data_IF_174025968893
#
_entry.id   IF_174025968893
#
_cell.length_a   1.000
_cell.length_b   1.000
_cell.length_c   1.000
_cell.angle_alpha   90.00
_cell.angle_beta   90.00
_cell.angle_gamma   90.00
#
_symmetry.space_group_name_H-M   'P 1'
#
loop_
_entity.id
_entity.type
_entity.pdbx_description
1 polymer ?
#
# COMPACT_ATOMS: atom_id res chain seq x y z
N UNK A 1 -2.74 -16.19 -3.59
CA UNK A 1 -2.70 -15.54 -2.15
C UNK A 1 -1.80 -14.83 -2.12
N UNK A 2 -1.92 -13.72 -1.55
CA UNK A 2 -1.29 -12.69 -1.69
C UNK A 2 -0.28 -12.39 0.27
N UNK A 3 0.45 -11.66 0.53
CA UNK A 3 1.30 -11.12 1.24
C UNK A 3 1.31 -10.01 1.50
N UNK A 4 0.79 -9.37 2.78
CA UNK A 4 0.09 -7.85 2.56
C UNK A 4 0.43 -7.55 4.09
N UNK A 5 1.36 -6.65 4.27
CA UNK A 5 1.68 -5.90 5.04
C UNK A 5 0.50 -5.17 6.36
N UNK A 6 0.54 -5.28 7.88
CA UNK A 6 0.18 -4.12 8.47
C UNK A 6 1.40 -3.97 9.47
N UNK A 7 1.26 -2.72 9.94
CA UNK A 7 2.36 -2.13 10.79
C UNK A 7 1.35 -1.98 11.94
N UNK A 8 1.98 -2.17 13.16
CA UNK A 8 1.12 -1.67 13.99
C UNK A 8 2.19 -1.09 15.35
N UNK A 9 1.61 0.02 16.09
CA UNK A 9 2.37 0.48 17.27
C UNK A 9 1.96 -0.37 18.27
N UNK A 10 3.19 0.13 19.81
CA UNK A 10 2.80 -0.20 21.06
C UNK A 10 2.25 1.37 21.76
N UNK A 11 1.15 0.99 22.37
CA UNK A 11 0.44 2.05 23.05
C UNK A 11 0.24 1.14 24.71
N UNK A 12 1.02 2.03 25.71
CA UNK A 12 0.35 1.67 27.27
C UNK A 12 -0.51 2.61 27.30
N UNK A 13 -1.76 2.19 27.79
CA UNK A 13 -3.23 3.06 27.56
C UNK A 13 -2.85 3.50 29.34
N UNK A 14 -2.90 4.15 29.89
CA UNK A 14 -3.96 4.06 30.86
C UNK A 14 -5.23 4.25 31.25
N UNK A 15 -6.04 3.43 32.01
CA UNK A 15 -7.45 3.01 32.05
C UNK A 15 -8.24 4.61 31.46
N UNK A 16 -8.82 5.09 30.24
CA UNK A 16 -9.57 6.09 30.41
C UNK A 16 -10.94 6.19 31.53
N UNK A 17 -11.30 7.51 31.48
CA UNK A 17 -12.58 7.75 32.73
C UNK A 17 -13.06 8.32 31.28
N UNK A 18 -14.12 7.79 31.99
CA UNK A 18 -15.23 7.99 30.34
C UNK A 18 -15.85 9.72 30.35
N UNK A 19 -15.95 10.37 29.77
CA UNK A 19 -16.77 11.45 29.44
C UNK A 19 -17.51 11.41 28.06
N UNK A 20 -18.24 11.70 27.98
CA UNK A 20 -19.21 11.86 26.80
C UNK A 20 -19.43 13.06 26.20
N UNK A 21 -19.27 13.58 25.13
CA UNK A 21 -19.75 14.65 24.35
C UNK A 21 -21.09 14.68 23.87
N UNK A 22 -21.97 15.81 23.85
CA UNK A 22 -23.27 16.34 24.08
C UNK A 22 -23.39 16.95 22.70
N UNK A 23 -24.31 16.42 21.27
CA UNK A 23 -25.19 16.68 20.49
C UNK A 23 -25.15 17.71 20.34
N UNK A 24 -25.31 18.55 19.18
CA UNK A 24 -25.82 20.32 18.50
C UNK A 24 -25.86 20.34 17.28
N UNK A 25 -26.67 20.67 16.94
CA UNK A 25 -27.95 20.73 15.99
C UNK A 25 -27.72 21.62 14.57
N UNK A 26 -28.37 21.27 13.73
CA UNK A 26 -29.08 21.92 12.83
C UNK A 26 -28.75 23.08 11.72
N UNK A 27 -28.37 23.64 10.54
CA UNK A 27 -29.58 24.00 9.42
C UNK A 27 -28.91 25.41 9.31
N UNK A 28 -28.75 25.87 7.95
CA UNK A 28 -29.37 26.40 7.10
C UNK A 28 -29.12 26.39 5.71
N UNK A 29 -30.22 26.70 4.78
CA UNK A 29 -30.26 27.10 3.07
C UNK A 29 -29.82 28.35 2.81
N UNK A 30 -30.11 28.55 1.71
CA UNK A 30 -30.60 29.49 0.78
C UNK A 30 -29.82 29.66 -0.61
N UNK A 31 -30.83 30.13 -1.15
CA UNK A 31 -31.19 30.50 -3.24
C UNK A 31 -30.93 31.25 -3.34
N UNK A 32 -30.45 31.53 -4.71
CA UNK A 32 -31.10 32.94 -5.08
C UNK A 32 -31.61 31.94 -6.41
N UNK A 33 -32.47 33.93 -7.28
CA UNK A 33 -33.17 33.12 -8.31
C UNK A 33 -32.74 34.07 -9.90
N UNK A 34 -32.83 32.73 -10.71
CA UNK A 34 -33.05 33.55 -11.91
C UNK A 34 -32.53 34.64 -12.72
N UNK A 35 -32.26 34.69 -14.33
CA UNK A 35 -32.60 34.76 -15.30
C UNK A 35 -32.10 34.83 -16.90
N UNK A 36 -32.89 34.49 -17.81
CA UNK A 36 -32.53 35.06 -18.91
C UNK A 36 -32.08 34.15 -20.00
N UNK A 37 -33.03 33.75 -21.15
CA UNK A 37 -32.89 33.09 -22.58
C UNK A 37 -32.01 33.89 -23.64
N UNK A 38 -31.33 33.33 -24.03
CA UNK A 38 -31.02 34.03 -25.31
C UNK A 38 -30.87 33.03 -26.16
N UNK A 39 -31.22 33.06 -27.57
CA UNK A 39 -30.83 32.15 -28.38
C UNK A 39 -30.26 32.50 -29.15
N UNK A 40 -29.44 31.44 -29.79
CA UNK A 40 -27.94 31.85 -30.58
C UNK A 40 -27.71 30.54 -31.33
N UNK A 41 -27.40 30.67 -32.85
CA UNK A 41 -27.64 29.52 -33.91
C UNK A 41 -26.64 28.60 -33.54
N UNK A 42 -27.17 27.71 -34.82
CA UNK A 42 -26.28 26.17 -34.52
C UNK A 42 -24.66 26.39 -34.84
N UNK A 43 -23.27 26.04 -34.10
CA UNK A 43 -22.45 26.20 -34.92
C UNK A 43 -21.80 24.92 -34.84
N UNK A 44 -21.27 24.98 -36.33
CA UNK A 44 -20.52 23.30 -37.19
C UNK A 44 -20.14 22.68 -36.09
N UNK A 45 -20.66 21.15 -36.49
CA UNK A 45 -20.20 20.29 -35.22
C UNK A 45 -19.06 19.64 -36.08
N UNK A 46 -18.18 19.31 -35.46
CA UNK A 46 -16.85 19.05 -36.29
C UNK A 46 -16.90 17.44 -36.09
N UNK A 47 -16.72 16.72 -37.73
CA UNK A 47 -16.58 15.31 -37.31
C UNK A 47 -16.33 14.35 -36.11
N UNK A 48 -16.85 13.87 -35.72
CA UNK A 48 -17.47 12.89 -34.59
C UNK A 48 -15.91 12.26 -33.83
N UNK A 49 -14.79 12.22 -34.72
CA UNK A 49 -13.47 11.85 -34.96
C UNK A 49 -12.84 12.54 -34.07
N UNK A 50 -12.42 14.05 -34.19
CA UNK A 50 -12.63 15.31 -34.01
C UNK A 50 -12.80 15.36 -32.27
N UNK A 51 -13.77 15.21 -31.98
CA UNK A 51 -14.66 15.30 -30.39
C UNK A 51 -13.93 14.35 -29.55
N UNK A 52 -13.77 13.49 -30.40
CA UNK A 52 -12.88 11.61 -29.62
C UNK A 52 -11.52 12.71 -29.19
N UNK A 53 -10.88 12.59 -30.00
CA UNK A 53 -9.53 13.34 -29.81
C UNK A 53 -9.22 14.09 -28.83
N UNK A 54 -10.08 15.07 -29.04
CA UNK A 54 -10.29 16.19 -28.07
C UNK A 54 -10.56 15.69 -26.35
N UNK A 55 -11.84 15.12 -26.63
CA UNK A 55 -11.95 14.61 -25.00
C UNK A 55 -10.63 13.85 -24.64
N UNK A 56 -10.41 12.75 -25.19
CA UNK A 56 -9.12 12.12 -24.63
C UNK A 56 -7.72 12.92 -24.72
N UNK A 57 -7.21 14.24 -25.22
CA UNK A 57 -6.81 15.08 -24.92
C UNK A 57 -6.82 15.84 -23.80
N UNK A 58 -7.92 16.12 -23.46
CA UNK A 58 -8.32 16.86 -22.41
C UNK A 58 -8.39 16.03 -20.96
N UNK A 59 -9.20 14.68 -21.23
CA UNK A 59 -9.13 13.91 -20.30
C UNK A 59 -7.64 13.49 -19.96
N UNK A 60 -6.87 13.28 -20.40
CA UNK A 60 -5.57 13.29 -20.60
C UNK A 60 -4.40 14.43 -19.80
N UNK A 61 -5.14 15.58 -20.27
CA UNK A 61 -4.30 16.71 -19.08
C UNK A 61 -4.74 17.08 -18.10
N UNK A 62 -6.51 16.75 -17.95
CA UNK A 62 -6.67 16.49 -16.64
C UNK A 62 -6.20 15.55 -15.64
N UNK A 63 -6.22 14.09 -16.13
CA UNK A 63 -5.24 13.02 -15.64
C UNK A 63 -4.04 14.16 -15.35
N UNK A 64 -2.93 14.53 -16.05
CA UNK A 64 -1.81 15.00 -16.13
C UNK A 64 -1.47 15.71 -14.61
N UNK A 65 -2.71 16.97 -14.82
CA UNK A 65 -2.95 17.82 -13.86
C UNK A 65 -3.01 17.26 -12.49
N UNK A 66 -4.62 16.02 -11.95
CA UNK A 66 -4.50 15.05 -10.80
C UNK A 66 -3.18 14.81 -10.70
N UNK A 67 -2.34 14.18 -11.70
CA UNK A 67 -0.94 13.18 -10.93
C UNK A 67 -0.40 14.27 -10.74
N UNK A 68 0.57 15.75 -11.13
CA UNK A 68 0.89 16.45 -10.81
C UNK A 68 0.33 17.05 -9.29
N UNK A 69 -0.41 17.52 -9.43
CA UNK A 69 -0.69 17.90 -7.95
C UNK A 69 -0.66 16.82 -6.48
N UNK A 70 -1.38 15.66 -6.85
CA UNK A 70 -0.89 14.68 -6.29
C UNK A 70 1.10 14.40 -6.01
N UNK A 71 2.04 14.18 -7.33
CA UNK A 71 3.30 14.18 -7.19
C UNK A 71 3.79 15.53 -6.04
N UNK A 72 3.18 16.82 -5.48
CA UNK A 72 3.97 17.66 -5.26
C UNK A 72 3.86 17.55 -3.61
N UNK A 73 3.14 17.18 -2.80
CA UNK A 73 2.94 16.80 -1.62
C UNK A 73 2.32 15.73 -1.27
N UNK A 74 2.83 14.99 -0.36
CA UNK A 74 2.39 13.44 0.16
C UNK A 74 0.84 13.63 0.64
N UNK A 75 -0.04 12.84 1.01
CA UNK A 75 -1.64 13.00 1.60
C UNK A 75 -1.41 12.72 3.17
N UNK A 76 -1.73 13.98 3.61
CA UNK A 76 -1.76 13.16 5.68
C UNK A 76 -3.17 12.88 5.70
N UNK A 77 -2.94 11.73 6.16
CA UNK A 77 -3.83 10.45 6.47
C UNK A 77 -3.88 10.29 8.04
N UNK A 78 -4.95 10.93 9.25
CA UNK A 78 -4.81 10.17 10.47
C UNK A 78 -3.46 11.05 11.17
N UNK A 79 -2.67 11.96 10.17
CA UNK A 79 -1.78 12.13 11.25
C UNK A 79 -0.40 11.38 10.55
N UNK A 80 -0.89 11.12 9.23
CA UNK A 80 0.64 9.94 8.76
C UNK A 80 0.75 10.36 7.37
N UNK A 81 2.06 10.54 6.76
CA UNK A 81 2.28 11.05 6.01
C UNK A 81 2.34 10.02 4.79
N UNK A 82 1.49 9.78 4.00
CA UNK A 82 1.65 8.91 2.79
C UNK A 82 2.33 9.56 1.21
N UNK A 83 2.75 8.71 0.83
CA UNK A 83 3.44 9.46 -0.18
C UNK A 83 3.72 8.24 -1.23
N UNK A 84 3.69 8.37 -2.43
CA UNK A 84 3.72 6.87 -3.61
C UNK A 84 3.00 7.32 -5.48
N UNK A 85 3.49 6.02 -5.98
CA UNK A 85 2.96 6.13 -7.07
C UNK A 85 2.10 4.65 -7.07
N UNK A 86 0.97 4.94 -7.78
CA UNK A 86 0.54 3.21 -8.06
C UNK A 86 0.00 3.63 -9.60
N UNK A 87 0.17 2.54 -10.37
CA UNK A 87 -0.26 2.87 -11.64
C UNK A 87 -0.58 0.80 -12.07
N UNK A 88 -1.89 0.68 -12.28
CA UNK A 88 -1.79 -1.09 -12.64
C UNK A 88 -1.34 -0.87 -13.53
N UNK A 89 -0.63 -2.48 -13.71
CA UNK A 89 0.77 -2.95 -14.70
C UNK A 89 1.93 -2.36 -14.86
N UNK A 90 1.81 -1.28 -14.11
CA UNK A 90 3.03 -0.27 -14.59
C UNK A 90 4.25 -0.03 -13.31
N UNK A 91 3.36 0.57 -12.25
CA UNK A 91 4.67 0.82 -10.91
C UNK A 91 3.36 0.99 -9.70
N UNK A 92 4.16 0.16 -8.74
CA UNK A 92 3.43 0.57 -7.51
C UNK A 92 4.79 0.43 -6.35
N UNK A 93 5.24 1.56 -5.53
CA UNK A 93 5.38 2.32 -4.72
C UNK A 93 4.96 3.07 -3.70
N UNK A 94 5.20 2.58 -2.31
CA UNK A 94 4.09 3.35 -1.22
C UNK A 94 5.14 4.05 -0.20
N UNK A 95 5.92 5.26 0.25
CA UNK A 95 6.15 5.37 1.25
C UNK A 95 5.84 6.00 2.24
N UNK A 96 5.93 5.38 3.81
CA UNK A 96 5.55 5.71 4.83
C UNK A 96 6.63 6.27 5.65
N UNK A 97 7.22 7.43 5.60
CA UNK A 97 8.11 7.63 6.50
C UNK A 97 8.51 7.93 7.45
N UNK A 98 6.98 8.05 8.54
CA UNK A 98 6.82 7.93 10.00
C UNK A 98 7.56 6.27 10.43
N UNK A 99 7.04 5.80 9.65
CA UNK A 99 7.31 3.94 9.46
C UNK A 99 8.77 4.01 9.09
N UNK A 100 9.24 4.14 8.30
CA UNK A 100 11.18 4.36 8.00
C UNK A 100 10.70 3.34 7.07
N UNK A 101 9.28 3.23 6.25
CA UNK A 101 9.00 2.33 5.65
C UNK A 101 8.79 2.50 3.95
N UNK A 102 8.46 1.23 3.22
CA UNK A 102 8.17 1.29 1.90
C UNK A 102 7.44 0.24 1.60
N UNK A 103 5.92 0.18 0.70
CA UNK A 103 4.93 -0.67 0.58
C UNK A 103 5.78 -1.16 -1.34
N UNK A 104 5.85 -1.99 -1.48
CA UNK A 104 6.60 -2.45 -2.92
C UNK A 104 7.62 -1.50 -3.65
N UNK A 105 8.22 -1.77 -4.33
CA UNK A 105 8.77 -0.87 -5.07
C UNK A 105 8.97 -1.45 -7.26
N UNK A 106 8.01 -1.17 -7.43
CA UNK A 106 8.10 -1.10 -8.90
C UNK A 106 8.67 -0.12 -9.46
N UNK A 107 8.87 0.81 -8.60
CA UNK A 107 9.49 2.70 -9.10
C UNK A 107 10.26 2.82 -7.82
N UNK A 108 11.67 2.86 -7.92
CA UNK A 108 12.48 3.41 -7.07
C UNK A 108 12.73 5.42 -7.04
N UNK A 109 11.80 6.32 -6.39
CA UNK A 109 11.83 7.37 -6.22
C UNK A 109 13.08 7.70 -5.28
N UNK A 110 13.57 8.75 -5.19
CA UNK A 110 14.50 9.16 -4.44
C UNK A 110 13.94 8.94 -2.74
N UNK A 111 12.80 9.48 -2.45
CA UNK A 111 12.32 9.05 -1.12
C UNK A 111 12.59 7.40 -0.42
N UNK A 112 11.91 6.97 -1.22
CA UNK A 112 11.64 5.25 -0.93
C UNK A 112 13.42 5.00 -1.07
N UNK A 113 14.85 5.17 -1.50
CA UNK A 113 15.89 4.60 -1.12
C UNK A 113 16.37 5.27 0.30
N UNK A 114 15.46 6.21 1.12
CA UNK A 114 15.73 6.38 2.47
C UNK A 114 15.49 5.90 3.15
N UNK A 115 13.97 5.07 2.97
CA UNK A 115 13.74 4.14 4.23
C UNK A 115 14.74 2.66 4.44
N UNK A 116 14.65 2.39 5.60
CA UNK A 116 15.37 1.06 5.65
C UNK A 116 14.32 0.10 5.46
N UNK A 117 13.20 -0.10 5.72
CA UNK A 117 12.48 -0.95 5.49
C UNK A 117 11.38 -1.38 4.57
N UNK A 118 11.39 -2.43 3.73
CA UNK A 118 11.10 -2.65 2.18
C UNK A 118 9.82 -3.67 2.30
N UNK A 119 8.56 -3.63 2.00
CA UNK A 119 7.76 -5.24 2.18
C UNK A 119 7.21 -4.97 0.96
N UNK A 120 7.83 -6.30 0.35
CA UNK A 120 7.25 -6.15 -1.22
C UNK A 120 6.06 -7.30 -1.22
N UNK A 121 5.14 -7.35 -1.59
CA UNK A 121 3.93 -8.06 -1.44
C UNK A 121 3.85 -8.99 -2.35
N UNK A 122 3.72 -8.73 -3.75
CA UNK A 122 4.47 -9.96 -4.44
C UNK A 122 5.49 -9.70 -5.78
N UNK A 123 5.75 -10.86 -6.74
CA UNK A 123 6.36 -10.72 -7.59
C UNK A 123 5.84 -10.28 -8.84
N UNK A 124 4.54 -9.37 -9.32
CA UNK A 124 4.59 -8.94 -10.36
C UNK A 124 5.70 -8.02 -10.87
N UNK A 125 6.39 -7.39 -11.58
CA UNK A 125 7.29 -6.56 -12.12
C UNK A 125 7.02 -4.94 -11.91
N UNK A 126 5.74 -4.46 -11.81
CA UNK A 126 5.04 -3.31 -11.58
C UNK A 126 5.56 -3.18 -9.87
N UNK A 127 5.82 -4.32 -9.10
CA UNK A 127 5.61 -4.26 -7.55
C UNK A 127 7.42 -4.60 -6.91
N UNK A 128 7.87 -5.33 -8.10
CA UNK A 128 9.59 -5.71 -7.40
C UNK A 128 10.68 -5.09 -8.29
N UNK A 129 10.09 -4.63 -9.33
CA UNK A 129 10.94 -4.54 -11.04
C UNK A 129 12.07 -3.62 -10.25
N UNK A 130 12.15 -2.69 -9.53
CA UNK A 130 13.16 -1.70 -8.72
C UNK A 130 13.61 -1.73 -7.56
N UNK A 131 13.49 -3.36 -7.44
CA UNK A 131 14.32 -3.73 -6.27
C UNK A 131 15.81 -3.74 -6.27
N UNK A 132 16.96 -4.12 -7.35
CA UNK A 132 17.56 -3.93 -7.52
C UNK A 132 18.51 -2.60 -7.58
N UNK A 133 17.37 -1.82 -8.51
CA UNK A 133 17.90 -0.07 -8.14
C UNK A 133 18.13 0.90 -7.25
N UNK A 134 16.85 -0.04 -6.13
CA UNK A 134 17.31 0.41 -4.80
C UNK A 134 18.16 0.17 -3.70
N UNK A 135 18.35 -0.76 -4.23
CA UNK A 135 19.47 -1.87 -2.96
C UNK A 135 20.95 -0.27 -3.80
N UNK A 136 21.15 -0.99 -5.27
CA UNK A 136 22.64 -0.16 -5.90
C UNK A 136 22.39 1.13 -5.51
N UNK A 137 21.67 1.80 -5.29
CA UNK A 137 21.33 3.62 -5.17
C UNK A 137 21.44 3.51 -3.44
N UNK A 138 21.29 2.89 -2.81
CA UNK A 138 21.90 2.87 -1.45
C UNK A 138 23.18 2.51 -1.11
N UNK A 139 23.59 1.77 -2.05
CA UNK A 139 25.14 1.37 -1.92
C UNK A 139 26.02 2.63 -2.40
N UNK A 140 25.36 3.08 -3.60
CA UNK A 140 25.97 4.35 -3.99
C UNK A 140 25.72 5.59 -2.90
N UNK A 141 24.67 5.73 -2.46
CA UNK A 141 24.89 6.40 -1.16
C UNK A 141 25.77 6.24 -0.33
N UNK A 142 26.22 5.37 0.33
CA UNK A 142 27.01 4.82 1.50
C UNK A 142 25.98 4.75 2.52
N UNK A 143 24.47 4.03 2.25
CA UNK A 143 23.47 3.98 3.27
C UNK A 143 24.12 2.68 3.84
N UNK A 144 23.47 2.56 4.81
CA UNK A 144 23.07 1.28 5.51
C UNK A 144 22.25 -0.05 4.86
N UNK A 145 22.52 -1.04 4.32
CA UNK A 145 21.75 -2.07 4.01
C UNK A 145 20.15 -1.79 4.55
N UNK A 146 19.82 -1.74 3.32
CA UNK A 146 17.94 -2.22 4.07
C UNK A 146 17.49 -3.67 4.16
N UNK A 147 16.26 -3.76 5.62
CA UNK A 147 15.74 -4.99 5.33
C UNK A 147 14.66 -4.90 4.32
N UNK A 148 14.33 -5.80 3.56
CA UNK A 148 13.72 -6.59 2.71
C UNK A 148 12.90 -7.79 2.88
N UNK A 149 11.40 -7.36 3.52
CA UNK A 149 10.51 -8.59 3.74
C UNK A 149 9.98 -9.26 2.32
N UNK A 150 10.06 -10.09 1.96
CA UNK A 150 8.92 -10.60 1.22
C UNK A 150 8.63 -12.01 1.57
N UNK A 151 7.63 -12.72 0.67
CA UNK A 151 6.50 -13.63 0.92
C UNK A 151 7.33 -14.88 0.98
N UNK A 152 7.31 -15.48 1.87
CA UNK A 152 8.72 -17.21 1.79
C UNK A 152 8.47 -17.58 0.61
N UNK A 153 7.34 -17.39 -0.26
CA UNK A 153 7.33 -18.25 -1.59
C UNK A 153 8.54 -17.88 -2.46
N UNK A 154 8.68 -16.71 -2.42
CA UNK A 154 9.51 -15.73 -3.31
C UNK A 154 11.02 -15.79 -2.66
N UNK A 155 11.46 -16.01 -1.44
CA UNK A 155 12.87 -15.60 -1.05
C UNK A 155 13.68 -16.20 -1.93
N UNK A 156 13.70 -17.24 -2.56
CA UNK A 156 14.79 -17.74 -3.39
C UNK A 156 14.93 -17.23 -4.30
N UNK A 157 14.06 -16.83 -4.88
CA UNK A 157 13.90 -16.49 -6.71
C UNK A 157 14.81 -15.15 -6.50
N UNK A 158 14.36 -14.10 -5.47
CA UNK A 158 14.70 -12.65 -4.73
C UNK A 158 16.27 -12.65 -4.73
N UNK A 159 16.57 -13.84 -4.10
CA UNK A 159 18.59 -14.08 -3.85
C UNK A 159 19.15 -14.20 -5.33
N UNK A 160 18.36 -15.21 -6.59
CA UNK A 160 18.88 -15.44 -7.03
C UNK A 160 18.80 -14.52 -8.43
N UNK A 161 17.93 -13.32 -8.26
CA UNK A 161 18.02 -12.31 -9.13
C UNK A 161 18.53 -11.26 -8.64
N UNK A 162 19.18 -11.34 -7.66
CA UNK A 162 20.48 -10.02 -6.80
C UNK A 162 21.03 -10.82 -7.32
N UNK A 163 21.89 -11.81 -7.21
CA UNK A 163 22.73 -13.01 -7.39
C UNK A 163 23.22 -12.67 -9.35
N UNK A 164 22.29 -12.55 -10.25
CA UNK A 164 22.25 -12.64 -11.78
C UNK A 164 22.95 -10.83 -11.68
N UNK A 165 21.95 -10.12 -10.82
CA UNK A 165 22.67 -8.70 -11.16
C UNK A 165 23.67 -8.44 -10.47
N UNK A 166 24.27 -8.86 -9.54
CA UNK A 166 25.80 -8.83 -9.16
C UNK A 166 26.87 -9.19 -10.22
N UNK A 167 26.35 -10.67 -10.66
CA UNK A 167 27.14 -10.99 -12.02
C UNK A 167 27.25 -10.43 -13.23
N UNK A 168 26.20 -9.66 -13.56
CA UNK A 168 26.14 -8.66 -14.53
C UNK A 168 26.99 -7.56 -14.19
N UNK A 169 26.99 -6.59 -13.60
CA UNK A 169 27.65 -5.27 -12.72
C UNK A 169 28.56 -5.42 -12.14
N UNK A 170 29.13 -6.56 -11.63
CA UNK A 170 29.94 -6.67 -10.84
C UNK A 170 29.64 -5.72 -9.25
N UNK A 171 28.33 -5.64 -9.12
CA UNK A 171 28.57 -4.89 -8.15
C UNK A 171 27.77 -5.49 -6.83
N UNK A 172 28.02 -5.19 -5.18
CA UNK A 172 27.13 -5.76 -4.40
C UNK A 172 26.20 -5.48 -3.65
N UNK A 173 24.89 -5.91 -3.90
CA UNK A 173 23.82 -5.64 -3.67
C UNK A 173 23.45 -5.90 -2.37
N UNK A 174 24.12 -5.16 -1.34
CA UNK A 174 23.76 -6.04 0.23
C UNK A 174 22.21 -5.81 0.56
N UNK A 175 21.87 -6.41 1.07
CA UNK A 175 20.54 -6.29 2.04
C UNK A 175 19.96 -7.68 3.02
N UNK A 176 19.66 -7.35 4.19
CA UNK A 176 18.92 -8.32 5.01
C UNK A 176 17.60 -8.96 4.39
N UNK A 177 17.32 -9.84 4.19
CA UNK A 177 16.41 -10.50 3.34
C UNK A 177 15.32 -11.10 3.88
N UNK A 178 14.43 -11.04 4.49
CA UNK A 178 13.84 -11.73 5.68
C UNK A 178 12.48 -12.29 5.23
N UNK A 179 12.25 -13.68 5.27
CA UNK A 179 10.50 -14.29 4.40
C UNK A 179 9.77 -13.51 5.56
N UNK A 180 8.47 -13.59 5.78
CA UNK A 180 7.36 -13.15 6.58
C UNK A 180 6.36 -13.52 6.61
N UNK A 181 5.87 -14.61 6.79
CA UNK A 181 4.42 -15.24 6.60
C UNK A 181 3.29 -14.84 7.31
N UNK A 182 1.83 -15.15 7.06
CA UNK A 182 0.70 -14.59 7.74
C UNK A 182 0.49 -16.04 8.85
N UNK A 183 0.31 -14.82 9.90
CA UNK A 183 0.84 -15.17 11.29
C UNK A 183 1.80 -14.89 12.05
N UNK A 184 3.07 -14.60 11.56
CA UNK A 184 4.28 -14.18 12.21
C UNK A 184 4.27 -12.81 12.30
N UNK A 185 5.05 -12.63 13.21
CA UNK A 185 5.04 -10.67 13.80
C UNK A 185 6.80 -10.37 14.08
N UNK A 186 6.92 -9.07 12.88
CA UNK A 186 8.41 -9.27 12.96
C UNK A 186 8.42 -7.68 14.21
N UNK A 187 8.91 -8.05 14.57
CA UNK A 187 9.85 -6.74 15.57
C UNK A 187 10.87 -5.86 15.29
N UNK A 188 10.28 -5.00 14.29
CA UNK A 188 11.37 -3.48 13.84
C UNK A 188 12.14 -3.06 14.42
N UNK A 189 11.16 -2.17 15.42
CA UNK A 189 11.86 -1.65 16.69
C UNK A 189 11.22 -1.74 17.65
N UNK A 190 11.63 -1.34 19.05
CA UNK A 190 10.55 -1.62 19.92
C UNK A 190 8.85 -1.03 20.14
N UNK A 191 8.52 0.05 19.76
CA UNK A 191 7.22 0.38 18.99
C UNK A 191 6.88 0.20 18.02
N UNK A 192 7.16 -0.85 17.22
CA UNK A 192 6.81 -0.92 15.53
C UNK A 192 6.65 -2.21 15.60
N UNK A 193 5.93 -3.06 15.10
CA UNK A 193 5.67 -4.70 14.35
C UNK A 193 5.21 -4.75 12.98
N UNK A 194 5.76 -5.28 12.31
CA UNK A 194 5.43 -5.83 11.12
C UNK A 194 4.34 -7.24 10.90
N UNK A 195 2.87 -7.59 10.72
CA UNK A 195 2.33 -8.18 11.19
C UNK A 195 1.81 -8.72 9.40
N UNK A 196 2.36 -9.89 8.57
CA UNK A 196 1.32 -9.67 7.59
C UNK A 196 -0.07 -10.47 7.44
N UNK A 197 -0.72 -10.29 6.32
CA UNK A 197 -2.06 -11.19 6.43
C UNK A 197 -2.57 -11.66 5.32
N UNK A 198 -3.41 -12.53 5.01
CA UNK A 198 -3.49 -12.77 3.45
C UNK A 198 -4.57 -12.20 3.05
N UNK A 199 -4.31 -12.05 1.56
CA UNK A 199 -4.97 -11.07 0.13
C UNK A 199 -4.97 -12.54 -1.00
N UNK A 200 -5.91 -12.21 -1.55
CA UNK A 200 -5.99 -13.03 -2.70
C UNK A 200 -5.53 -12.50 -4.50
N UNK A 201 -4.82 -13.28 -5.26
CA UNK A 201 -4.31 -12.75 -5.93
C UNK A 201 -3.45 -13.96 -7.25
N UNK A 202 -3.96 -13.73 -8.49
CA UNK A 202 -3.38 -14.51 -9.31
C UNK A 202 -1.90 -15.24 -9.35
N UNK A 203 -1.11 -14.51 -8.83
CA UNK A 203 0.03 -14.97 -8.29
C UNK A 203 0.54 -15.54 -7.02
N UNK A 204 1.63 -16.39 -6.44
CA UNK A 204 1.41 -16.76 -5.32
C UNK A 204 2.89 -16.00 -4.64
N UNK A 205 1.77 -15.09 -3.48
CA UNK A 205 3.15 -14.26 -2.75
C UNK A 205 2.44 -14.94 -0.77
N UNK A 206 2.10 -16.32 -0.84
CA UNK A 206 2.79 -17.32 0.15
C UNK A 206 2.37 -18.59 -0.20
N UNK A 207 3.57 -19.16 0.37
CA UNK A 207 2.93 -21.38 0.29
C UNK A 207 2.04 -21.71 1.64
N UNK A 208 1.21 -21.98 0.91
CA UNK A 208 -0.06 -23.06 1.96
C UNK A 208 1.37 -23.54 2.54
N UNK A 209 1.72 -23.40 3.85
CA UNK A 209 2.41 -24.32 4.75
C UNK A 209 1.33 -24.00 5.85
N UNK A 210 1.18 -25.38 6.06
CA UNK A 210 0.37 -25.41 7.48
C UNK A 210 1.15 -25.03 8.89
N UNK A 211 1.36 -23.86 9.73
CA UNK A 211 1.68 -24.27 11.16
C UNK A 211 2.72 -24.07 11.17
N UNK A 212 3.79 -22.54 11.30
CA UNK A 212 4.87 -22.27 11.82
C UNK A 212 4.78 -21.85 12.61
N UNK A 213 4.73 -22.41 13.89
CA UNK A 213 4.62 -22.01 15.27
C UNK A 213 5.56 -20.43 15.82
N UNK A 214 5.03 -19.08 15.95
CA UNK A 214 6.03 -18.16 15.77
C UNK A 214 6.87 -18.36 17.10
N UNK A 215 7.89 -18.24 16.98
CA UNK A 215 9.07 -18.61 17.95
C UNK A 215 10.23 -17.24 18.27
N UNK A 216 9.28 -16.44 18.46
CA UNK A 216 9.48 -14.93 18.77
C UNK A 216 9.32 -14.22 19.73
N UNK A 217 8.29 -14.62 20.65
CA UNK A 217 7.54 -14.19 22.13
C UNK A 217 8.19 -15.03 23.03
N UNK A 218 9.41 -14.66 23.23
CA UNK A 218 10.42 -15.80 24.48
C UNK A 218 11.45 -14.49 24.71
N UNK A 219 11.97 -13.75 24.54
CA UNK A 219 12.75 -12.54 24.76
C UNK A 219 12.19 -11.69 25.85
N UNK A 220 11.01 -11.23 26.01
CA UNK A 220 10.30 -10.60 26.92
C UNK A 220 9.69 -11.22 27.90
N UNK A 221 9.91 -12.15 28.25
CA UNK A 221 9.28 -12.75 29.31
C UNK A 221 10.40 -13.46 30.09
N UNK A 222 11.85 -13.05 30.30
CA UNK A 222 12.94 -13.30 30.78
C UNK A 222 13.20 -11.95 31.81
N UNK A 223 12.77 -10.81 31.87
CA UNK A 223 13.02 -9.38 32.52
C UNK A 223 12.37 -9.46 34.25
N UNK A 224 10.96 -9.82 34.30
CA UNK A 224 10.84 -10.11 35.77
C UNK A 224 9.82 -8.99 36.18
N UNK A 225 9.82 -7.89 34.96
CA UNK A 225 9.17 -6.80 35.01
C UNK A 225 7.36 -7.15 34.93
N UNK A 226 6.43 -6.84 36.07
CA UNK A 226 5.17 -7.08 35.35
C UNK A 226 4.39 -6.06 34.58
N UNK A 227 4.59 -6.95 33.09
CA UNK A 227 4.09 -6.16 32.04
C UNK A 227 2.59 -5.75 31.86
N UNK A 228 2.63 -4.44 31.96
CA UNK A 228 1.15 -4.20 31.71
C UNK A 228 1.21 -4.61 30.26
N UNK A 229 -0.22 -4.81 29.94
CA UNK A 229 -0.75 -5.30 28.80
C UNK A 229 -0.27 -4.54 27.77
N UNK A 230 0.47 -4.86 27.09
CA UNK A 230 1.16 -4.13 25.73
C UNK A 230 -0.05 -4.50 24.69
N UNK A 231 -1.09 -3.30 24.13
CA UNK A 231 -1.48 -3.45 22.92
C UNK A 231 -1.12 -2.64 22.07
N UNK A 232 -1.31 -3.89 21.13
CA UNK A 232 -1.13 -3.45 19.76
C UNK A 232 -1.99 -2.72 19.01
N UNK A 233 -1.36 -1.57 18.58
CA UNK A 233 -2.45 -0.52 17.41
C UNK A 233 -2.33 -0.72 16.17
N UNK A 234 -3.35 -1.12 15.48
CA UNK A 234 -2.69 -1.41 13.94
C UNK A 234 -2.99 0.15 13.00
N UNK A 235 -1.92 0.69 12.90
CA UNK A 235 -2.08 1.95 12.04
C UNK A 235 -2.08 1.71 11.03
N UNK A 236 -1.33 0.75 10.25
CA UNK A 236 -1.20 0.81 8.19
C UNK A 236 -1.64 -0.73 8.05
N UNK A 237 -2.17 -0.72 6.73
CA UNK A 237 -2.39 -1.41 6.52
C UNK A 237 -2.47 -1.74 4.59
N UNK A 238 -1.70 -2.77 4.13
CA UNK A 238 -1.67 -2.05 3.00
C UNK A 238 -1.96 -3.78 2.32
N UNK A 239 -2.97 -3.53 0.86
CA UNK A 239 -3.25 -5.04 0.51
C UNK A 239 -2.47 -5.71 -0.40
N UNK A 240 -1.80 -4.72 -1.10
CA UNK A 240 -1.02 -5.12 -2.49
C UNK A 240 -2.69 -5.59 -3.81
N UNK A 241 -2.07 -5.89 -4.21
CA UNK A 241 -3.32 -6.17 -5.10
C UNK A 241 -3.94 -7.68 -4.75
N UNK A 242 -4.99 -7.64 -5.03
CA UNK A 242 -6.04 -8.49 -3.99
C UNK A 242 -7.69 -8.47 -4.76
N UNK A 243 -8.36 -9.80 -4.66
CA UNK A 243 -9.55 -9.71 -4.61
C UNK A 243 -10.03 -9.21 -3.11
N UNK A 244 -11.87 -8.68 -3.25
CA UNK A 244 -12.39 -8.36 -2.58
C UNK A 244 -12.23 -9.37 -1.11
N UNK A 245 -12.40 -10.32 -1.22
CA UNK A 245 -12.27 -11.70 -0.75
C UNK A 245 -11.60 -11.73 0.58
N UNK A 246 -10.61 -10.35 0.32
CA UNK A 246 -9.66 -10.38 2.39
C UNK A 246 -10.59 -10.00 3.22
N UNK A 247 -11.49 -8.61 2.30
CA UNK A 247 -12.42 -8.14 3.59
C UNK A 247 -13.37 -8.52 4.30
N UNK A 248 -13.85 -10.51 3.83
CA UNK A 248 -14.70 -11.44 4.23
C UNK A 248 -13.71 -12.34 5.30
N UNK A 249 -12.42 -12.48 5.02
CA UNK A 249 -11.44 -13.12 6.17
C UNK A 249 -11.67 -12.79 7.80
N UNK A 250 -11.97 -13.34 8.49
CA UNK A 250 -12.25 -12.86 9.88
C UNK A 250 -10.89 -12.52 10.73
N UNK A 251 -9.72 -13.10 10.02
CA UNK A 251 -8.17 -13.09 10.58
C UNK A 251 -7.88 -11.44 10.24
N UNK A 252 -8.06 -11.07 8.94
CA UNK A 252 -8.07 -9.43 8.10
C UNK A 252 -8.92 -8.90 9.13
N UNK A 253 -9.23 -8.60 10.18
CA UNK A 253 -9.93 -7.79 11.01
C UNK A 253 -8.95 -6.48 11.68
N UNK A 254 -8.01 -7.04 11.80
CA UNK A 254 -6.56 -5.98 12.23
C UNK A 254 -6.30 -5.19 11.22
N UNK A 255 -6.77 -5.60 9.80
CA UNK A 255 -6.60 -5.03 8.01
C UNK A 255 -7.40 -3.96 8.00
N UNK A 256 -8.65 -4.28 8.57
CA UNK A 256 -9.94 -3.68 8.57
C UNK A 256 -10.21 -2.85 9.69
N UNK A 257 -9.45 -2.69 10.76
CA UNK A 257 -9.33 -1.79 11.89
C UNK A 257 -8.17 -0.79 11.96
N UNK A 258 -7.40 -0.98 11.42
CA UNK A 258 -6.00 0.22 10.79
C UNK A 258 -6.41 1.54 10.54
N UNK A 259 -5.70 2.44 11.21
CA UNK A 259 -6.31 3.83 11.22
C UNK A 259 -5.90 4.13 9.69
N UNK A 260 -5.06 3.76 8.81
CA UNK A 260 -5.52 3.86 7.36
C UNK A 260 -5.22 2.21 7.00
N UNK A 261 -5.90 1.81 5.68
CA UNK A 261 -6.31 0.42 4.84
C UNK A 261 -6.02 1.67 3.44
N UNK A 262 -4.56 0.84 2.84
CA UNK A 262 -4.19 0.92 1.20
C UNK A 262 -4.78 -0.19 0.67
N UNK A 263 -5.40 0.19 -0.22
CA UNK A 263 -6.10 -0.98 -0.81
C UNK A 263 -6.31 -0.53 -2.43
N UNK A 264 -6.25 -1.98 -3.37
CA UNK A 264 -6.35 -1.73 -4.67
C UNK A 264 -7.54 -1.29 -4.88
N UNK A 265 -7.56 -0.46 -6.29
CA UNK A 265 -9.38 -0.67 -6.98
C UNK A 265 -8.42 -0.53 -8.20
N UNK A 266 -8.30 -1.58 -9.09
CA UNK A 266 -7.91 -1.33 -10.28
C UNK A 266 -9.11 -1.08 -11.29
N UNK A 267 -10.14 -1.45 -11.11
CA UNK A 267 -11.35 -1.02 -12.22
C UNK A 267 -12.11 -0.08 -11.91
N UNK A 268 -11.79 1.12 -12.06
CA UNK A 268 -13.40 1.98 -11.57
C UNK A 268 -14.69 2.44 -12.41
N UNK A 269 -14.52 1.36 -13.98
CA UNK A 269 -15.53 2.25 -14.41
C UNK A 269 -16.32 0.65 -15.05
N UNK A 270 -17.55 0.71 -15.86
CA UNK A 270 -18.58 0.12 -15.93
C UNK A 270 -18.27 -0.65 -17.03
N UNK A 271 -16.98 -0.59 -17.91
CA UNK A 271 -16.66 -1.61 -18.85
C UNK A 271 -16.20 -2.91 -18.26
N UNK A 272 -15.61 -2.59 -17.29
CA UNK A 272 -14.98 -4.05 -16.48
C UNK A 272 -15.52 -4.42 -15.50
N UNK A 273 -16.78 -5.28 -15.11
CA UNK A 273 -17.55 -5.89 -13.92
C UNK A 273 -16.53 -6.16 -12.52
N UNK A 274 -17.34 -6.67 -11.72
CA UNK A 274 -16.72 -7.14 -10.61
C UNK A 274 -16.43 -8.60 -11.07
N UNK A 275 -16.88 -9.73 -11.69
CA UNK A 275 -16.41 -10.79 -12.02
C UNK A 275 -15.23 -11.03 -12.73
N UNK A 276 -15.34 -9.98 -13.69
CA UNK A 276 -14.09 -9.83 -14.56
C UNK A 276 -13.06 -9.24 -13.53
N UNK A 277 -13.10 -8.64 -12.72
CA UNK A 277 -11.54 -7.68 -12.12
C UNK A 277 -11.69 -8.97 -10.81
N UNK A 278 -12.49 -9.71 -10.24
CA UNK A 278 -12.19 -11.33 -9.87
C UNK A 278 -11.09 -12.18 -9.95
N UNK A 279 -11.47 -12.73 -11.45
CA UNK A 279 -10.90 -13.38 -11.99
C UNK A 279 -9.52 -13.05 -12.86
N UNK A 280 -9.30 -11.02 -12.39
CA UNK A 280 -7.65 -11.71 -12.94
C UNK A 280 -7.24 -11.17 -11.22
N UNK A 281 -7.72 -11.78 -10.21
CA UNK A 281 -7.33 -10.80 -9.07
C UNK A 281 -6.87 -10.07 -8.28
N UNK A 282 -7.86 -9.26 -8.46
CA UNK A 282 -7.73 -7.55 -8.71
C UNK A 282 -9.50 -6.91 -8.11
N UNK A 283 -9.84 -5.87 -7.52
CA UNK A 283 -10.89 -5.54 -7.27
C UNK A 283 -11.45 -4.34 -8.16
N UNK A 284 -12.81 -4.18 -7.88
CA UNK A 284 -13.10 -3.06 -8.81
C UNK A 284 -14.11 -2.10 -7.76
N UNK A 285 -13.75 -0.60 -7.96
CA UNK A 285 -13.92 0.76 -6.41
C UNK A 285 -15.60 0.02 -6.06
N UNK A 286 -16.68 -0.50 -6.39
CA UNK A 286 -18.06 -0.69 -5.89
C UNK A 286 -17.52 -1.86 -4.68
N UNK A 287 -16.74 -2.58 -5.23
CA UNK A 287 -16.54 -3.30 -3.89
C UNK A 287 -15.87 -2.65 -2.65
N UNK A 288 -15.37 -1.42 -2.62
CA UNK A 288 -14.74 -0.96 -1.43
C UNK A 288 -15.78 0.38 -0.77
N UNK A 289 -16.95 0.64 -1.26
CA UNK A 289 -17.85 1.47 -1.27
C UNK A 289 -18.90 1.57 -0.75
#
# INVERSE_FOLDING_TARGET
MAFSPTLYTTTITPLPSLSLPRASSSLSVSVPYSTAHSCTRPRATPPGYLSVIHRAVVEEEEYRKARAEVNRKGTELEGLSVEGFSIGGMETCIVLPTFNSVFDMGRCPSRAVHQDFLFITYAHLDHIGSLPMYLATRGLYSLKPPTVFVPPCIKKDVERLLEVHHTMSNVELNVDLVALDAGETYEIRNDLVARPFKTHHVIPSQKKYAHLNGSQIKKLKNSGVEITDMILVPEVAFTGDTTSDFILDPRNSDALRAKVLITEATFLDEEIDVEHAKKHGHMHISEVT
#
